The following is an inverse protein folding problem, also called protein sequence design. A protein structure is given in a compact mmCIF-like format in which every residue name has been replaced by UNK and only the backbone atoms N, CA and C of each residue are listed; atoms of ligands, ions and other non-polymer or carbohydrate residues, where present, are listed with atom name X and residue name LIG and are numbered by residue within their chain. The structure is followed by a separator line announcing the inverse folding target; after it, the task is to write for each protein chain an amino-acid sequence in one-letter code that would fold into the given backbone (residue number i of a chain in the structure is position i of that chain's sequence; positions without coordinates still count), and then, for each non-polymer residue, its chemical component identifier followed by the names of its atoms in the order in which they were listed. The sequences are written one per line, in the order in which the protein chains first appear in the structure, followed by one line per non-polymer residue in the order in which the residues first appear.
data_IF_171374105194
#
_entry.id   IF_171374105194
#
_cell.length_a   1.000
_cell.length_b   1.000
_cell.length_c   1.000
_cell.angle_alpha   90.00
_cell.angle_beta   90.00
_cell.angle_gamma   90.00
#
_symmetry.space_group_name_H-M   'P 1'
#
loop_
_entity.id
_entity.type
_entity.pdbx_description
1 polymer ?
#
# COMPACT_ATOMS: atom_id res chain seq x y z
N UNK A 1 11.08 21.16 4.36
CA UNK A 1 11.38 20.30 2.59
C UNK A 1 10.14 19.23 2.92
N UNK A 2 9.67 19.38 1.27
CA UNK A 2 9.30 18.07 0.99
C UNK A 2 9.22 16.90 1.22
N UNK A 3 9.04 15.93 1.52
CA UNK A 3 9.54 14.74 2.29
C UNK A 3 9.90 13.99 0.94
N UNK A 4 9.28 13.91 -0.50
CA UNK A 4 9.14 13.94 -1.65
C UNK A 4 9.68 14.41 -2.55
N UNK A 5 10.67 14.38 -3.49
CA UNK A 5 11.13 15.56 -4.39
C UNK A 5 10.18 15.21 -5.73
N UNK A 6 10.28 14.24 -5.89
CA UNK A 6 9.60 13.54 -7.20
C UNK A 6 8.26 12.17 -6.87
N UNK A 7 7.15 12.81 -6.62
CA UNK A 7 6.30 11.75 -6.46
C UNK A 7 5.50 10.80 -7.26
N UNK A 8 5.46 10.83 -8.51
CA UNK A 8 5.99 10.01 -9.54
C UNK A 8 6.39 9.06 -9.99
N UNK A 9 8.04 9.06 -9.84
CA UNK A 9 8.96 8.23 -9.33
C UNK A 9 8.69 7.11 -8.38
N UNK A 10 8.52 7.66 -7.14
CA UNK A 10 8.55 7.07 -5.69
C UNK A 10 7.02 6.33 -5.79
N UNK A 11 5.93 6.64 -6.60
CA UNK A 11 4.86 5.81 -6.87
C UNK A 11 5.12 4.49 -7.67
N UNK A 12 6.11 4.70 -8.67
CA UNK A 12 6.67 4.37 -9.56
C UNK A 12 7.13 2.79 -8.70
N UNK A 13 8.52 3.47 -7.99
CA UNK A 13 9.29 2.57 -7.19
C UNK A 13 8.55 2.05 -6.23
N UNK A 14 7.13 2.32 -5.34
CA UNK A 14 6.53 1.43 -4.36
C UNK A 14 5.71 0.51 -5.21
N UNK A 15 4.74 0.48 -6.39
CA UNK A 15 4.39 -0.33 -7.05
C UNK A 15 5.39 -1.22 -7.24
N UNK A 16 6.54 -1.44 -7.52
CA UNK A 16 7.28 -2.39 -8.22
C UNK A 16 7.26 -3.23 -7.07
N UNK A 17 7.62 -2.75 -6.00
CA UNK A 17 7.69 -3.56 -4.51
C UNK A 17 6.52 -3.96 -4.32
N UNK A 18 5.47 -3.67 -4.03
CA UNK A 18 4.40 -4.28 -4.35
C UNK A 18 4.06 -5.45 -5.01
N UNK A 19 4.60 -5.47 -6.27
CA UNK A 19 4.08 -6.50 -7.51
C UNK A 19 4.98 -7.70 -7.11
N UNK A 20 6.49 -7.53 -6.31
CA UNK A 20 7.07 -8.07 -6.01
C UNK A 20 7.05 -9.50 -4.96
N UNK A 21 6.40 -8.30 -4.22
CA UNK A 21 5.65 -8.91 -3.08
C UNK A 21 4.24 -10.00 -3.35
N UNK A 22 3.95 -9.29 -4.46
CA UNK A 22 2.07 -9.94 -4.33
C UNK A 22 2.44 -11.22 -5.19
N UNK A 23 3.83 -11.49 -5.82
CA UNK A 23 3.97 -12.75 -6.33
C UNK A 23 4.14 -13.62 -5.42
N UNK A 24 4.97 -13.38 -4.53
CA UNK A 24 4.95 -14.74 -3.28
C UNK A 24 4.12 -14.74 -3.07
N UNK A 25 3.11 -14.10 -2.54
CA UNK A 25 1.67 -14.08 -2.21
C UNK A 25 0.12 -15.13 -3.14
N UNK A 26 0.61 -14.73 -4.51
CA UNK A 26 -0.05 -15.34 -5.72
C UNK A 26 -1.06 -14.22 -5.60
N UNK A 27 -1.17 -13.30 -5.25
CA UNK A 27 -2.04 -12.05 -5.37
C UNK A 27 -2.31 -12.28 -7.06
N UNK A 28 -4.00 -12.16 -7.07
CA UNK A 28 -4.42 -11.20 -8.25
C UNK A 28 -4.81 -9.74 -7.94
N UNK A 29 -4.61 -8.80 -8.63
CA UNK A 29 -4.62 -7.76 -8.24
C UNK A 29 -5.57 -7.33 -9.08
N UNK A 30 -6.87 -8.03 -9.56
CA UNK A 30 -7.70 -7.89 -10.43
C UNK A 30 -8.56 -8.51 -9.55
N UNK A 31 -8.49 -9.11 -8.71
CA UNK A 31 -9.49 -9.94 -7.53
C UNK A 31 -9.62 -8.68 -6.67
N UNK A 32 -11.36 -7.78 -7.18
CA UNK A 32 -11.01 -6.55 -5.74
C UNK A 32 -11.42 -7.09 -4.70
N UNK A 33 -12.23 -8.43 -4.65
CA UNK A 33 -12.77 -9.02 -3.71
C UNK A 33 -11.27 -9.12 -2.67
N UNK A 34 -9.93 -9.74 -2.93
CA UNK A 34 -8.99 -10.41 -2.16
C UNK A 34 -7.96 -8.99 -1.91
N UNK A 35 -8.11 -8.20 -3.07
CA UNK A 35 -7.22 -6.86 -2.34
C UNK A 35 -7.72 -5.80 -1.90
N UNK A 36 -9.40 -6.02 -1.80
CA UNK A 36 -9.97 -5.06 -0.35
C UNK A 36 -9.62 -6.06 0.74
N UNK A 37 -10.09 -7.13 0.87
CA UNK A 37 -9.29 -7.82 2.36
C UNK A 37 -8.01 -7.72 2.68
N UNK A 38 -6.89 -7.51 1.51
CA UNK A 38 -5.84 -6.96 2.01
C UNK A 38 -5.17 -5.74 2.46
N UNK A 39 -6.33 -4.87 1.63
CA UNK A 39 -6.23 -3.64 2.26
C UNK A 39 -6.58 -3.01 3.50
N UNK A 40 -7.78 -3.96 3.87
CA UNK A 40 -8.59 -3.82 5.08
C UNK A 40 -7.32 -4.16 6.17
N UNK A 41 -6.65 -5.58 5.93
CA UNK A 41 -5.42 -6.17 6.94
C UNK A 41 -4.50 -4.98 7.02
N UNK A 42 -3.76 -4.12 5.92
CA UNK A 42 -2.95 -3.21 5.68
C UNK A 42 -3.78 -2.61 6.31
N UNK A 43 -4.51 -1.87 6.80
CA UNK A 43 -4.87 -0.74 7.65
C UNK A 43 -5.04 -0.53 9.22
N UNK A 44 -5.69 -2.22 9.48
CA UNK A 44 -6.04 -2.63 10.65
C UNK A 44 -4.06 -2.83 11.54
N UNK A 45 -3.15 -2.93 10.41
CA UNK A 45 -1.54 -2.78 10.72
C UNK A 45 -1.33 -1.42 11.70
N UNK A 46 -1.70 -1.00 12.89
CA UNK A 46 -1.51 0.18 13.52
C UNK A 46 0.01 0.41 14.02
N UNK A 47 0.70 0.71 13.86
CA UNK A 47 2.07 0.58 14.53
C UNK A 47 2.12 1.66 15.69
N UNK A 48 1.38 2.05 16.33
CA UNK A 48 0.62 3.23 17.34
C UNK A 48 0.71 2.18 18.79
N UNK A 49 0.71 0.84 18.48
CA UNK A 49 0.05 -0.03 19.73
C UNK A 49 1.50 -0.15 20.52
N UNK A 50 2.99 -0.29 20.56
CA UNK A 50 3.95 -0.41 20.58
C UNK A 50 4.16 -2.04 20.81
N UNK A 51 3.13 -2.11 19.97
CA UNK A 51 3.38 -4.01 20.02
C UNK A 51 4.64 -4.12 19.06
N UNK A 52 5.74 -5.48 19.37
CA UNK A 52 6.24 -5.66 18.36
C UNK A 52 5.51 -6.76 17.27
N UNK A 53 5.55 -6.29 16.25
CA UNK A 53 4.95 -7.06 14.97
C UNK A 53 6.02 -8.23 14.77
N UNK A 54 5.44 -8.89 15.00
CA UNK A 54 7.13 -10.77 14.84
C UNK A 54 6.63 -10.80 13.54
N UNK A 55 7.60 -10.72 12.74
CA UNK A 55 8.47 -10.60 11.18
C UNK A 55 7.61 -12.38 11.30
N UNK A 56 6.91 -12.77 10.55
CA UNK A 56 6.31 -14.00 10.14
C UNK A 56 7.31 -15.34 9.58
N UNK A 57 7.25 -16.24 10.07
CA UNK A 57 8.22 -17.54 10.07
C UNK A 57 8.30 -17.98 8.78
N UNK A 58 7.69 -17.47 8.00
CA UNK A 58 7.22 -18.08 6.26
C UNK A 58 7.61 -16.79 5.32
N UNK A 59 8.27 -16.80 4.20
CA UNK A 59 8.14 -15.74 3.13
C UNK A 59 6.80 -15.24 2.88
N UNK A 60 5.85 -15.81 2.65
CA UNK A 60 4.54 -15.04 2.28
C UNK A 60 4.28 -14.03 3.44
N UNK A 61 4.20 -14.80 5.07
CA UNK A 61 4.13 -13.80 6.44
C UNK A 61 5.07 -12.57 6.64
N UNK A 62 6.26 -12.87 5.84
CA UNK A 62 6.91 -11.69 5.61
C UNK A 62 6.42 -11.11 4.18
N UNK A 63 6.13 -10.98 3.15
CA UNK A 63 5.94 -10.83 2.06
C UNK A 63 4.39 -9.30 2.58
N UNK A 64 3.76 -10.10 2.92
CA UNK A 64 2.54 -9.44 3.70
C UNK A 64 2.32 -8.18 4.16
N UNK A 65 3.70 -8.53 5.54
CA UNK A 65 3.97 -7.18 6.41
C UNK A 65 4.15 -6.00 5.41
N UNK A 66 5.64 -6.84 4.33
CA UNK A 66 6.17 -5.73 3.47
C UNK A 66 5.19 -4.70 2.87
N UNK A 67 4.26 -5.36 1.85
CA UNK A 67 3.17 -4.89 1.53
C UNK A 67 2.28 -4.16 2.55
N UNK A 68 2.23 -4.64 3.51
CA UNK A 68 1.72 -3.50 4.96
C UNK A 68 2.27 -2.17 5.24
N UNK A 69 3.39 -2.70 5.30
CA UNK A 69 4.08 -1.25 5.43
C UNK A 69 4.03 -0.54 3.97
N UNK A 70 4.42 -1.03 2.75
CA UNK A 70 4.33 -0.25 1.55
C UNK A 70 2.63 0.35 1.56
N UNK A 71 1.88 -0.44 1.70
CA UNK A 71 0.29 0.43 1.57
C UNK A 71 0.46 1.71 2.49
N UNK A 72 0.83 2.10 3.91
CA UNK A 72 1.20 3.04 4.43
C UNK A 72 1.93 4.21 3.79
N UNK A 73 3.14 3.69 2.94
CA UNK A 73 4.44 4.79 2.94
C UNK A 73 3.12 5.41 1.25
N UNK A 74 2.43 4.29 0.51
CA UNK A 74 1.51 4.78 -0.68
C UNK A 74 0.76 5.59 -0.22
N UNK A 75 -0.34 5.51 1.21
CA UNK A 75 -0.71 6.76 1.59
C UNK A 75 -0.27 7.92 2.15
N UNK A 76 1.30 7.85 2.40
CA UNK A 76 1.62 9.36 2.42
C UNK A 76 1.83 9.85 1.34
N UNK A 77 2.17 9.03 -0.04
CA UNK A 77 2.66 9.93 -1.06
C UNK A 77 1.24 10.15 -1.33
N UNK A 78 0.20 9.79 -1.76
CA UNK A 78 -0.71 9.96 -1.99
C UNK A 78 -1.48 11.52 -1.08
N UNK A 79 -1.55 11.36 -0.30
CA UNK A 79 -1.80 11.97 0.40
C UNK A 79 -0.63 13.93 0.49
N UNK A 80 0.24 13.55 0.62
CA UNK A 80 1.65 14.79 -0.37
C UNK A 80 1.39 15.39 -1.13
N UNK A 81 1.07 14.52 -1.73
CA UNK A 81 1.02 14.46 -3.81
C UNK A 81 -0.38 15.56 -3.74
N UNK A 82 -1.67 14.96 -3.27
CA UNK A 82 -2.83 15.82 -3.31
C UNK A 82 -2.59 17.45 -2.35
N UNK A 83 -1.47 17.33 -1.47
CA UNK A 83 -1.18 18.69 -0.61
C UNK A 83 -0.66 19.93 -1.17
N UNK A 84 0.08 19.36 -2.49
CA UNK A 84 1.12 19.99 -3.62
C UNK A 84 0.03 19.73 -4.72
N UNK A 85 -0.87 20.31 -4.89
CA UNK A 85 -1.99 20.06 -6.14
C UNK A 85 -1.24 18.93 -7.21
N UNK A 86 -0.45 17.43 -6.82
CA UNK A 86 -0.01 17.27 -7.51
C UNK A 86 -0.42 15.69 -7.74
N UNK A 87 -1.01 15.48 -9.44
CA UNK A 87 -1.69 14.01 -9.33
C UNK A 87 -1.00 12.96 -10.14
N UNK A 88 -0.64 12.20 -8.28
CA UNK A 88 0.23 10.53 -8.46
C UNK A 88 -0.52 9.72 -9.22
N UNK A 89 0.35 9.44 -10.57
CA UNK A 89 0.04 8.49 -11.51
C UNK A 89 0.70 7.08 -11.10
N UNK A 90 0.61 5.98 -10.56
CA UNK A 90 1.05 5.12 -10.79
C UNK A 90 0.39 3.82 -12.06
N UNK A 91 0.89 2.74 -12.10
CA UNK A 91 0.12 1.64 -12.72
C UNK A 91 -0.82 0.73 -12.22
N UNK A 92 -1.26 -0.17 -12.75
CA UNK A 92 -2.67 -1.18 -12.26
C UNK A 92 -2.62 -1.61 -11.11
N UNK A 93 -1.69 -1.53 -10.78
CA UNK A 93 -1.45 -2.39 -9.44
C UNK A 93 -1.40 -1.04 -8.47
N UNK A 94 -0.91 -0.17 -8.56
CA UNK A 94 -1.22 1.03 -7.61
C UNK A 94 -2.84 1.57 -7.70
N UNK A 95 -3.15 1.46 -8.60
CA UNK A 95 -4.42 2.21 -8.77
C UNK A 95 -6.05 1.56 -7.82
N UNK A 96 -5.62 -0.39 -8.34
CA UNK A 96 -6.00 -1.14 -7.73
C UNK A 96 -5.84 -1.29 -5.96
N UNK A 97 -4.60 -1.07 -5.82
CA UNK A 97 -4.27 -1.32 -4.14
C UNK A 97 -5.00 0.12 -3.23
N UNK A 98 -4.47 1.20 -4.32
CA UNK A 98 -5.14 2.54 -3.90
C UNK A 98 -6.58 2.91 -3.72
N UNK A 99 -7.15 2.71 -4.52
CA UNK A 99 -8.99 2.58 -4.81
C UNK A 99 -9.28 1.57 -3.41
N UNK A 100 -8.67 0.19 -3.24
CA UNK A 100 -8.89 -0.45 -1.86
C UNK A 100 -8.73 -0.07 -0.60
N UNK A 101 -7.84 0.49 -0.61
CA UNK A 101 -7.19 1.73 0.89
C UNK A 101 -8.44 2.55 1.03
N UNK A 102 -8.79 3.20 0.12
CA UNK A 102 -9.38 4.28 0.10
C UNK A 102 -11.10 3.82 0.37
N UNK A 103 -11.92 2.38 0.25
CA UNK A 103 -12.83 2.29 -0.06
C UNK A 103 -12.62 1.42 1.69
N UNK A 104 -11.54 0.90 2.26
CA UNK A 104 -11.57 0.45 3.12
C UNK A 104 -11.22 1.44 4.65
N UNK A 105 -10.66 2.59 4.10
CA UNK A 105 -10.30 3.63 5.32
C UNK A 105 -11.65 4.68 5.70
N UNK A 106 -12.52 4.25 5.29
CA UNK A 106 -13.99 5.13 5.37
C UNK A 106 -14.01 5.92 5.10
N UNK A 107 -12.96 6.75 4.02
CA UNK A 107 -13.68 8.43 3.45
C UNK A 107 -14.11 8.28 2.12
N UNK A 108 -14.60 6.73 1.63
CA UNK A 108 -15.36 6.31 0.61
C UNK A 108 -16.89 7.69 1.16
N UNK A 109 -17.24 7.92 2.05
CA UNK A 109 -18.87 8.35 2.57
C UNK A 109 -18.57 10.28 2.50
#
# INVERSE_FOLDING_TARGET
MPIFEHYAEEAQRIEQEIVRHGIVLGIDWQDEFAVRTLAREALALHPADGEKVSLGNTPEARAKLEIFGLAQLMLKVMTESAADDVETHGGDVWKAFGRALWLESGQAD
#
